data_IF_634215693957
#
_entry.id   IF_634215693957
#
_cell.length_a   1.000
_cell.length_b   1.000
_cell.length_c   1.000
_cell.angle_alpha   90.00
_cell.angle_beta   90.00
_cell.angle_gamma   90.00
#
_symmetry.space_group_name_H-M   'P 1'
#
loop_
_entity.id
_entity.type
_entity.pdbx_description
1 polymer ?
#
# COMPACT_ATOMS: atom_id res chain seq x y z
N UNK A 1 -26.59 32.91 34.27
CA UNK A 1 -25.47 31.55 34.52
C UNK A 1 -25.87 31.15 32.92
N UNK A 2 -24.53 31.18 32.25
CA UNK A 2 -23.92 29.73 31.58
C UNK A 2 -23.00 30.24 30.90
N UNK A 3 -21.79 29.84 31.27
CA UNK A 3 -20.49 29.81 30.45
C UNK A 3 -20.36 28.52 29.64
N UNK A 4 -20.67 29.14 28.18
CA UNK A 4 -20.45 28.39 27.09
C UNK A 4 -18.76 27.82 27.08
N UNK A 5 -18.68 26.46 27.86
CA UNK A 5 -16.98 25.96 27.90
C UNK A 5 -16.90 25.77 26.37
N UNK A 6 -16.44 26.68 25.66
CA UNK A 6 -15.87 26.33 23.92
C UNK A 6 -14.39 25.68 24.08
N UNK A 7 -14.18 24.71 24.71
CA UNK A 7 -13.18 23.50 24.30
C UNK A 7 -12.74 23.63 22.86
N UNK A 8 -11.13 24.11 22.71
CA UNK A 8 -11.02 23.84 21.41
C UNK A 8 -10.95 22.77 21.08
N UNK A 9 -11.51 21.47 20.13
CA UNK A 9 -11.07 20.62 19.71
C UNK A 9 -9.71 20.95 19.42
N UNK A 10 -8.56 20.42 19.99
CA UNK A 10 -7.31 20.25 19.29
C UNK A 10 -7.54 19.26 18.35
N UNK A 11 -7.44 19.80 17.04
CA UNK A 11 -7.43 18.79 16.27
C UNK A 11 -5.10 18.32 16.49
N UNK A 12 -5.39 16.79 17.31
CA UNK A 12 -4.31 16.70 17.26
C UNK A 12 -4.23 16.01 15.36
N UNK A 13 -3.05 17.01 14.92
CA UNK A 13 -2.51 16.27 13.49
C UNK A 13 -1.61 15.29 14.86
N UNK A 14 -1.50 13.75 14.23
CA UNK A 14 -1.15 12.74 15.10
C UNK A 14 0.12 12.83 13.96
N UNK A 15 1.23 13.79 14.61
CA UNK A 15 2.38 13.75 14.30
C UNK A 15 2.94 12.07 14.08
N UNK A 16 2.69 12.00 12.88
CA UNK A 16 3.48 10.62 12.25
C UNK A 16 4.82 10.45 12.66
N UNK A 17 5.31 9.79 13.51
CA UNK A 17 6.88 9.76 13.45
C UNK A 17 7.23 8.75 12.52
N UNK A 18 8.61 8.94 12.10
CA UNK A 18 9.16 8.17 11.21
C UNK A 18 8.98 6.34 10.93
N UNK A 19 8.36 5.86 12.31
CA UNK A 19 8.43 4.36 12.74
C UNK A 19 6.71 4.49 12.40
N UNK A 20 5.63 5.14 12.97
CA UNK A 20 4.01 5.02 12.06
C UNK A 20 4.21 5.11 10.83
N UNK A 21 5.42 5.51 9.94
CA UNK A 21 5.26 5.79 8.92
C UNK A 21 5.77 4.49 8.08
N UNK A 22 6.50 4.14 8.77
CA UNK A 22 7.68 2.59 8.48
C UNK A 22 6.13 1.50 8.65
N UNK A 23 5.36 1.45 9.55
CA UNK A 23 4.54 0.37 9.30
C UNK A 23 3.27 0.60 8.54
N UNK A 24 3.12 2.31 8.55
CA UNK A 24 2.27 2.79 7.18
C UNK A 24 2.43 1.48 6.34
N UNK A 25 3.64 2.08 5.78
CA UNK A 25 3.97 1.58 4.64
C UNK A 25 4.23 -0.18 4.31
N UNK A 26 4.73 -0.50 5.85
CA UNK A 26 4.45 -2.42 5.76
C UNK A 26 2.90 -2.75 5.28
N UNK A 27 2.41 -2.15 6.07
CA UNK A 27 0.71 -2.51 5.65
C UNK A 27 0.13 -1.80 4.12
N UNK A 28 0.59 -0.89 3.54
CA UNK A 28 0.13 -0.53 2.55
C UNK A 28 0.50 -1.15 1.64
N UNK A 29 1.56 -1.11 1.20
CA UNK A 29 2.40 -1.66 0.01
C UNK A 29 2.87 -3.06 0.08
N UNK A 30 3.00 -3.79 1.87
CA UNK A 30 3.14 -5.40 1.80
C UNK A 30 4.46 -5.69 1.63
N UNK A 31 5.51 -4.60 1.71
CA UNK A 31 7.05 -5.25 1.63
C UNK A 31 7.41 -5.93 2.53
N UNK A 32 8.58 -6.69 1.77
CA UNK A 32 9.61 -7.42 3.38
C UNK A 32 10.23 -6.16 3.74
N UNK A 33 11.21 -6.14 4.81
CA UNK A 33 11.82 -5.27 5.48
C UNK A 33 13.04 -4.99 4.81
N UNK A 34 13.58 -5.66 3.58
CA UNK A 34 14.52 -5.41 2.99
C UNK A 34 14.32 -4.11 1.75
N UNK A 35 12.84 -4.66 1.14
CA UNK A 35 12.48 -2.98 0.59
C UNK A 35 12.02 -2.57 0.91
N UNK A 36 11.15 -2.12 2.20
CA UNK A 36 10.89 -1.18 2.74
C UNK A 36 12.50 -0.21 3.13
N UNK A 37 13.55 -0.64 3.59
CA UNK A 37 14.88 0.07 3.84
C UNK A 37 15.52 0.30 2.71
N UNK A 38 15.22 -0.19 1.76
CA UNK A 38 15.49 0.72 -0.12
C UNK A 38 14.29 2.29 0.01
N UNK A 39 12.85 1.92 0.26
CA UNK A 39 12.51 2.86 -0.13
C UNK A 39 12.33 3.99 1.08
N UNK A 40 12.93 3.61 2.26
CA UNK A 40 13.35 5.24 3.08
C UNK A 40 14.61 5.03 2.95
N UNK A 41 15.24 4.94 1.93
CA UNK A 41 16.71 5.27 1.52
C UNK A 41 17.94 4.37 2.98
N UNK A 42 17.58 3.61 3.47
CA UNK A 42 18.26 3.20 4.68
C UNK A 42 18.86 1.79 4.62
N UNK A 43 19.57 1.35 5.85
CA UNK A 43 20.27 -0.41 5.82
C UNK A 43 19.10 -0.82 6.35
N UNK A 44 18.95 -2.11 5.81
CA UNK A 44 17.98 -3.09 7.18
C UNK A 44 18.24 -3.33 8.30
N UNK A 45 19.40 -2.78 8.52
CA UNK A 45 19.75 -3.08 9.78
C UNK A 45 19.58 -1.91 10.78
N UNK A 46 19.44 -0.91 10.06
CA UNK A 46 19.15 0.76 10.73
C UNK A 46 17.35 1.15 10.56
N UNK A 47 16.83 0.24 9.43
CA UNK A 47 14.92 0.44 9.81
C UNK A 47 14.75 -0.88 10.52
N UNK A 48 15.42 -1.81 11.57
CA UNK A 48 15.34 -2.76 12.03
C UNK A 48 15.50 -1.97 13.68
N UNK A 49 16.70 -1.63 13.40
CA UNK A 49 16.71 -0.70 15.03
C UNK A 49 15.62 0.30 15.86
N UNK A 50 15.52 1.37 14.08
CA UNK A 50 14.41 2.17 14.38
C UNK A 50 12.70 1.54 14.57
N UNK A 51 12.86 0.61 14.21
CA UNK A 51 11.46 -0.54 14.75
C UNK A 51 11.52 -0.96 15.99
N UNK A 52 12.60 -1.11 16.74
CA UNK A 52 12.89 -1.95 18.01
C UNK A 52 13.35 -1.51 19.46
N UNK A 53 14.09 -0.43 18.98
CA UNK A 53 15.25 0.32 19.90
C UNK A 53 14.16 2.00 19.79
N UNK A 54 13.69 1.91 21.18
CA UNK A 54 12.78 3.15 21.59
C UNK A 54 13.91 4.29 21.08
N UNK A 55 15.02 4.20 21.68
CA UNK A 55 16.00 5.24 21.87
C UNK A 55 16.51 5.79 20.41
N UNK A 56 16.80 5.32 19.34
CA UNK A 56 17.47 5.41 17.99
C UNK A 56 16.72 6.10 17.05
N UNK A 57 17.38 7.58 17.16
CA UNK A 57 16.91 8.66 15.87
C UNK A 57 17.14 8.18 15.00
N UNK A 58 16.08 8.42 13.94
CA UNK A 58 16.68 8.54 12.19
C UNK A 58 17.24 9.53 11.97
N UNK A 59 18.29 9.24 10.53
CA UNK A 59 18.73 10.30 10.47
C UNK A 59 18.12 11.74 9.77
N UNK A 60 18.47 12.58 9.33
CA UNK A 60 17.84 13.83 8.50
C UNK A 60 17.18 13.19 7.34
N UNK A 61 18.48 12.68 6.54
CA UNK A 61 17.99 12.07 5.08
C UNK A 61 16.89 11.11 5.37
N UNK A 62 16.58 9.86 6.55
CA UNK A 62 15.37 9.51 6.89
C UNK A 62 14.36 9.98 6.99
N UNK A 63 14.14 10.69 7.79
CA UNK A 63 12.99 11.50 8.00
C UNK A 63 12.81 12.51 7.04
N UNK A 64 13.41 12.50 6.03
CA UNK A 64 12.99 14.00 5.00
C UNK A 64 12.44 12.61 4.23
N UNK A 65 13.03 11.36 4.03
CA UNK A 65 12.79 10.60 3.06
C UNK A 65 11.15 9.92 3.28
N UNK A 66 11.09 9.93 4.82
CA UNK A 66 9.39 9.59 5.65
C UNK A 66 8.61 10.46 5.62
N UNK A 67 8.64 11.93 5.22
CA UNK A 67 8.01 12.94 4.77
C UNK A 67 7.01 12.52 3.50
N UNK A 68 8.12 12.19 2.49
CA UNK A 68 7.71 11.83 1.12
C UNK A 68 7.07 10.80 0.45
N UNK A 69 7.66 9.54 1.24
CA UNK A 69 6.82 8.44 1.25
C UNK A 69 5.35 8.26 1.72
N UNK A 70 5.43 9.30 2.99
CA UNK A 70 3.94 9.47 3.48
C UNK A 70 2.92 9.83 3.27
N UNK A 71 3.67 10.70 1.80
CA UNK A 71 2.65 11.43 1.02
C UNK A 71 2.35 10.50 -0.43
N UNK A 72 3.30 9.86 -0.66
CA UNK A 72 3.20 8.87 -1.84
C UNK A 72 1.56 7.41 -0.94
N UNK A 73 2.08 7.26 0.08
CA UNK A 73 0.98 6.60 0.91
C UNK A 73 -0.37 6.77 0.80
N UNK A 74 -0.30 8.18 1.31
CA UNK A 74 -1.79 8.83 1.36
C UNK A 74 -2.19 9.11 -0.43
N UNK A 75 -1.62 8.99 -1.03
CA UNK A 75 -2.40 9.24 -2.61
C UNK A 75 -2.53 7.42 -2.85
N UNK A 76 -1.82 6.62 -2.32
CA UNK A 76 -1.76 5.21 -3.03
C UNK A 76 -2.65 4.33 -1.85
N UNK A 77 -3.13 4.75 -1.13
CA UNK A 77 -4.47 4.52 -0.11
C UNK A 77 -5.44 5.02 -0.21
N UNK A 78 -5.80 5.86 -1.00
CA UNK A 78 -7.01 6.64 -1.51
C UNK A 78 -7.26 6.08 -2.72
N UNK A 79 -6.58 5.22 -3.36
CA UNK A 79 -6.92 4.64 -5.05
C UNK A 79 -7.17 3.52 -4.54
N UNK A 80 -6.26 2.64 -3.47
CA UNK A 80 -5.93 1.39 -3.13
C UNK A 80 -6.11 1.25 -1.79
N UNK A 81 -7.52 0.63 -1.56
CA UNK A 81 -8.06 0.08 -0.07
C UNK A 81 -7.63 -1.24 0.52
N UNK A 82 -7.24 -1.91 -0.40
CA UNK A 82 -6.21 -2.81 -0.03
C UNK A 82 -4.57 -2.99 0.01
N UNK A 83 -3.94 -3.90 0.58
CA UNK A 83 -2.70 -4.07 0.50
C UNK A 83 -2.32 -4.35 -0.89
N UNK A 84 -1.32 -3.83 -1.77
CA UNK A 84 -0.33 -3.88 -2.94
C UNK A 84 -0.14 -5.12 -2.70
N UNK A 85 0.97 -5.10 -1.94
CA UNK A 85 1.69 -6.86 -1.86
C UNK A 85 2.39 -6.64 -2.79
N UNK A 86 2.45 -8.01 -3.89
CA UNK A 86 3.60 -8.21 -4.68
C UNK A 86 3.19 -7.45 -5.87
N UNK A 87 2.03 -6.49 -6.36
CA UNK A 87 2.01 -5.59 -7.35
C UNK A 87 2.71 -4.01 -7.10
N UNK A 88 2.95 -3.88 -5.79
CA UNK A 88 4.18 -3.06 -5.71
C UNK A 88 5.41 -3.16 -6.76
N UNK A 89 6.11 -4.39 -6.77
CA UNK A 89 7.56 -5.31 -7.33
C UNK A 89 7.01 -5.52 -9.10
N UNK A 90 6.06 -6.27 -8.38
CA UNK A 90 5.72 -6.98 -10.48
C UNK A 90 5.43 -5.95 -11.25
N UNK A 91 4.20 -5.21 -10.97
CA UNK A 91 3.48 -4.05 -11.69
C UNK A 91 4.09 -3.68 -12.36
N UNK A 92 4.33 -3.37 -13.84
CA UNK A 92 4.74 -2.56 -14.87
C UNK A 92 3.88 -1.64 -15.83
N UNK A 93 4.35 0.03 -15.72
CA UNK A 93 3.87 0.68 -16.19
C UNK A 93 4.63 1.63 -17.44
N UNK A 94 4.35 1.57 -18.33
CA UNK A 94 5.89 2.36 -19.45
C UNK A 94 7.33 1.94 -18.83
N UNK A 95 7.52 0.29 -18.32
CA UNK A 95 8.58 -0.72 -18.28
C UNK A 95 9.38 -0.02 -16.81
N UNK A 96 8.77 1.03 -15.99
CA UNK A 96 8.71 0.81 -14.57
C UNK A 96 7.65 0.26 -13.43
N UNK A 97 8.39 0.03 -12.11
CA UNK A 97 7.34 -0.16 -11.49
C UNK A 97 7.07 0.48 -10.83
N UNK A 98 5.89 0.40 -9.18
CA UNK A 98 5.62 1.38 -8.77
C UNK A 98 7.08 1.67 -7.70
N UNK A 99 7.40 0.41 -7.30
CA UNK A 99 8.54 -0.01 -6.51
C UNK A 99 9.65 0.96 -7.24
N UNK A 100 10.57 1.08 -8.42
CA UNK A 100 11.19 1.94 -8.73
C UNK A 100 10.98 3.33 -8.46
N UNK A 101 9.76 3.90 -8.12
CA UNK A 101 9.29 5.30 -8.01
C UNK A 101 9.38 5.69 -6.98
N UNK A 102 9.26 4.48 -5.63
CA UNK A 102 9.78 4.90 -4.29
C UNK A 102 10.39 4.72 -3.90
N UNK A 103 11.42 4.23 -4.59
CA UNK A 103 13.17 4.06 -4.45
C UNK A 103 13.78 4.64 -5.07
N UNK A 104 13.35 6.11 -6.16
CA UNK A 104 14.33 6.80 -6.52
C UNK A 104 14.17 7.98 -5.65
N UNK A 105 15.78 8.94 -6.06
CA UNK A 105 15.89 10.20 -5.06
C UNK A 105 14.98 11.12 -4.56
N UNK A 106 14.26 11.27 -5.29
CA UNK A 106 13.63 11.71 -5.06
C UNK A 106 11.73 11.27 -5.81
N UNK A 107 10.63 11.44 -4.93
CA UNK A 107 9.31 10.66 -5.47
C UNK A 107 8.69 11.18 -6.07
N UNK A 108 8.31 10.70 -7.32
CA UNK A 108 7.33 11.21 -7.97
C UNK A 108 5.52 11.22 -8.36
N UNK A 109 4.98 12.43 -7.37
CA UNK A 109 3.99 11.71 -6.84
C UNK A 109 3.22 11.33 -7.67
N UNK A 110 2.98 12.20 -8.85
CA UNK A 110 2.10 12.18 -10.16
C UNK A 110 2.37 11.10 -10.44
N UNK A 111 3.56 10.46 -11.11
CA UNK A 111 3.82 8.79 -11.16
C UNK A 111 3.27 8.30 -10.40
N UNK A 112 3.11 8.67 -8.67
CA UNK A 112 2.35 7.45 -7.83
C UNK A 112 1.32 7.28 -7.73
N UNK A 113 0.30 8.76 -8.10
CA UNK A 113 -1.11 8.75 -8.42
C UNK A 113 -1.31 8.05 -9.65
N UNK A 114 -0.54 8.10 -11.15
CA UNK A 114 -0.83 7.11 -11.75
C UNK A 114 -0.84 5.78 -11.93
N UNK A 115 0.62 5.41 -11.15
CA UNK A 115 0.39 3.83 -11.09
C UNK A 115 -1.08 2.99 -9.87
N UNK A 116 -0.95 3.78 -8.80
CA UNK A 116 -1.70 3.48 -7.85
C UNK A 116 -3.46 3.36 -8.32
N UNK A 117 -3.51 4.57 -9.54
CA UNK A 117 -4.82 4.09 -10.47
C UNK A 117 -4.96 2.52 -10.79
N UNK A 118 -3.81 3.04 -12.03
CA UNK A 118 -3.59 1.80 -12.38
C UNK A 118 -3.94 0.92 -11.94
N UNK A 119 -3.20 0.02 -10.89
CA UNK A 119 -3.30 -1.48 -10.15
C UNK A 119 -4.79 -1.22 -9.58
N UNK A 120 -5.13 -0.13 -8.84
CA UNK A 120 -6.50 -0.21 -8.82
C UNK A 120 -7.36 -0.68 -9.62
N UNK A 121 -7.40 -0.31 -10.96
CA UNK A 121 -8.35 -0.68 -11.70
C UNK A 121 -7.93 -2.33 -12.13
N UNK A 122 -6.53 -2.64 -12.13
CA UNK A 122 -6.41 -3.72 -12.64
C UNK A 122 -7.14 -4.64 -11.26
N UNK A 123 -6.97 -4.79 -10.29
CA UNK A 123 -7.53 -5.59 -8.87
C UNK A 123 -8.89 -5.67 -9.47
N UNK A 124 -9.32 -4.36 -9.30
CA UNK A 124 -10.59 -4.23 -9.11
C UNK A 124 -11.23 -4.81 -10.66
N UNK A 125 -11.29 -5.22 -11.96
CA UNK A 125 -10.76 -5.90 -12.89
C UNK A 125 -11.02 -7.59 -12.91
N UNK A 126 -9.76 -8.07 -12.25
CA UNK A 126 -9.68 -9.25 -12.30
C UNK A 126 -10.90 -9.58 -11.28
N UNK A 127 -11.12 -9.07 -9.69
CA UNK A 127 -12.58 -9.01 -8.99
C UNK A 127 -13.56 -9.75 -9.88
N UNK A 128 -13.95 -8.87 -10.90
CA UNK A 128 -15.03 -9.31 -11.69
C UNK A 128 -14.81 -10.59 -12.63
N UNK A 129 -14.06 -11.01 -13.21
CA UNK A 129 -13.55 -11.75 -13.83
C UNK A 129 -13.37 -13.58 -13.44
N UNK A 130 -14.21 -14.11 -12.32
CA UNK A 130 -14.61 -15.09 -11.83
C UNK A 130 -15.95 -15.30 -11.43
N UNK A 131 -16.33 -15.79 -12.89
CA UNK A 131 -16.97 -16.98 -12.81
C UNK A 131 -17.01 -17.35 -13.99
N UNK A 132 -16.64 -18.48 -15.09
CA UNK A 132 -16.48 -18.76 -16.27
C UNK A 132 -18.13 -19.86 -15.96
N UNK A 133 -18.73 -19.04 -17.15
CA UNK A 133 -20.42 -19.72 -17.36
C UNK A 133 -20.30 -21.49 -17.70
N UNK A 134 -19.31 -21.80 -17.18
CA UNK A 134 -18.93 -23.39 -17.55
C UNK A 134 -19.29 -24.26 -16.51
N UNK A 135 -20.25 -24.10 -15.34
CA UNK A 135 -20.79 -25.03 -15.07
C UNK A 135 -22.25 -25.32 -14.82
N UNK A 136 -22.89 -24.76 -16.05
CA UNK A 136 -24.35 -24.91 -16.50
C UNK A 136 -24.84 -26.11 -17.42
N UNK A 137 -23.45 -27.11 -18.00
CA UNK A 137 -24.13 -27.69 -18.76
C UNK A 137 -23.49 -29.43 -18.51
N UNK A 138 -22.95 -29.39 -17.09
CA UNK A 138 -22.74 -31.04 -16.61
C UNK A 138 -24.17 -31.56 -15.92
N UNK A 139 -24.87 -31.11 -15.63
CA UNK A 139 -26.07 -31.98 -15.20
C UNK A 139 -26.99 -32.54 -15.99
N UNK A 140 -27.05 -32.03 -17.46
CA UNK A 140 -27.61 -32.99 -18.11
C UNK A 140 -27.57 -34.24 -18.76
N UNK A 141 -26.75 -34.78 -18.39
CA UNK A 141 -26.67 -36.45 -18.36
C UNK A 141 -26.86 -37.43 -17.27
N UNK A 142 -27.10 -37.19 -16.22
CA UNK A 142 -27.32 -38.17 -15.76
C UNK A 142 -28.57 -38.63 -15.51
N UNK A 143 -29.42 -38.17 -16.65
CA UNK A 143 -31.37 -38.44 -16.04
C UNK A 143 -31.85 -39.29 -17.79
N UNK A 144 -30.88 -40.11 -17.95
CA UNK A 144 -31.60 -41.57 -18.94
C UNK A 144 -32.07 -42.37 -17.70
N UNK A 145 -33.89 -42.49 -18.45
CA UNK A 145 -33.96 -43.61 -17.75
C UNK A 145 -33.65 -45.11 -18.28
N UNK A 146 -33.48 -45.99 -17.69
CA UNK A 146 -32.73 -47.58 -17.94
C UNK A 146 -34.21 -48.06 -18.07
N UNK A 147 -33.97 -48.07 -19.96
CA UNK A 147 -35.12 -48.99 -20.16
C UNK A 147 -34.03 -50.52 -20.60
N UNK A 148 -34.36 -51.19 -19.58
CA UNK A 148 -34.46 -53.16 -20.12
C UNK A 148 -35.05 -53.32 -18.81
#
# INVERSE_FOLDING_TARGET
ENPSNYFPIDQQIDILTVTDVIHRAEKTLGLSKQHLAEVFLTTRQNLHNLLTKLEQKPNQKTENRAQQVNEALSIISSNCPHRLGASTLTMRIDDKRLFDILTSESINLEQVAIFSKTIAKRINKQSQSTLPDSIVKQEEFLNRPNAV
#
